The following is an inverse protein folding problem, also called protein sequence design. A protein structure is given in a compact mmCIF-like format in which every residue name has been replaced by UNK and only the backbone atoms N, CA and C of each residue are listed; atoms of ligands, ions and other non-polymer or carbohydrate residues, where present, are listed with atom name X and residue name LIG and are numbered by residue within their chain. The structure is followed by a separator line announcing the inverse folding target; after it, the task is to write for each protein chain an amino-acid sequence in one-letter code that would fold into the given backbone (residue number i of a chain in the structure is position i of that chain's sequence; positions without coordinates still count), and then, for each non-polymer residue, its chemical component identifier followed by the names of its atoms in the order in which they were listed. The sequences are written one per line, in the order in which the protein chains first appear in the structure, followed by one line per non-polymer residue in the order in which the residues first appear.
data_IF_911211896229
#
_entry.id   IF_911211896229
#
_cell.length_a   1.000
_cell.length_b   1.000
_cell.length_c   1.000
_cell.angle_alpha   90.00
_cell.angle_beta   90.00
_cell.angle_gamma   90.00
#
_symmetry.space_group_name_H-M   'P 1'
#
loop_
_entity.id
_entity.type
_entity.pdbx_description
1 polymer ?
#
# COMPACT_ATOMS: atom_id res chain seq x y z
N UNK A 1 20.44 -4.04 -32.35
CA UNK A 1 19.94 -4.69 -31.20
C UNK A 1 20.24 -3.22 -29.91
N UNK A 2 20.66 -2.51 -29.63
CA UNK A 2 21.01 -1.55 -28.68
C UNK A 2 20.67 -0.24 -29.04
N UNK A 3 20.53 0.23 -30.34
CA UNK A 3 20.04 1.30 -30.34
C UNK A 3 18.50 1.51 -30.38
N UNK A 4 17.66 0.17 -30.78
CA UNK A 4 16.17 0.71 -30.95
C UNK A 4 15.66 0.75 -29.13
N UNK A 5 16.51 -0.18 -28.38
CA UNK A 5 15.88 -0.07 -26.54
C UNK A 5 16.58 1.34 -26.41
N UNK A 6 17.27 2.05 -26.91
CA UNK A 6 17.86 3.29 -26.65
C UNK A 6 16.27 4.27 -27.00
N UNK A 7 16.22 4.08 -28.09
CA UNK A 7 15.15 5.09 -28.69
C UNK A 7 13.76 5.06 -27.91
N UNK A 8 13.59 3.56 -27.72
CA UNK A 8 12.57 3.05 -26.90
C UNK A 8 12.42 3.45 -25.40
N UNK A 9 13.41 3.72 -24.80
CA UNK A 9 13.79 4.11 -23.35
C UNK A 9 13.60 5.84 -23.66
N UNK A 10 13.90 6.36 -24.85
CA UNK A 10 13.98 7.51 -24.62
C UNK A 10 12.20 8.24 -24.96
N UNK A 11 11.65 7.53 -25.85
CA UNK A 11 10.34 7.81 -25.89
C UNK A 11 9.41 7.08 -25.21
N UNK A 12 9.76 6.56 -24.40
CA UNK A 12 8.79 6.38 -23.03
C UNK A 12 9.15 7.46 -22.14
N UNK A 13 10.12 8.05 -21.94
CA UNK A 13 10.55 9.32 -20.97
C UNK A 13 9.97 10.49 -21.13
N UNK A 14 10.25 10.62 -22.36
CA UNK A 14 9.17 11.78 -23.01
C UNK A 14 7.82 11.86 -23.20
N UNK A 15 7.16 10.37 -22.99
CA UNK A 15 5.83 10.44 -22.85
C UNK A 15 5.14 10.58 -21.56
N UNK A 16 6.21 9.86 -20.96
CA UNK A 16 6.11 10.19 -18.95
C UNK A 16 6.40 11.47 -18.91
N UNK A 17 6.95 12.73 -19.56
CA UNK A 17 7.16 13.92 -19.20
C UNK A 17 5.87 14.55 -19.31
N UNK A 18 5.36 14.28 -20.65
CA UNK A 18 4.13 14.83 -21.13
C UNK A 18 2.74 14.52 -20.67
N UNK A 19 2.52 13.03 -19.85
CA UNK A 19 1.46 12.87 -19.33
C UNK A 19 1.74 13.85 -17.56
N UNK A 20 2.76 14.09 -17.34
CA UNK A 20 3.38 14.25 -15.73
C UNK A 20 2.86 15.88 -15.96
N UNK A 21 3.01 16.69 -17.06
CA UNK A 21 2.98 18.05 -17.42
C UNK A 21 1.39 18.46 -17.25
N UNK A 22 0.97 17.34 -18.17
CA UNK A 22 -0.57 17.45 -18.22
C UNK A 22 -1.54 17.46 -17.13
N UNK A 23 -1.47 16.04 -16.33
CA UNK A 23 -1.53 15.45 -14.71
C UNK A 23 -1.68 16.69 -13.86
N UNK A 24 -0.76 17.91 -13.97
CA UNK A 24 -0.07 18.89 -13.06
C UNK A 24 -0.62 20.23 -13.82
N UNK A 25 -0.90 20.57 -14.33
CA UNK A 25 -2.10 21.61 -15.36
C UNK A 25 -3.67 21.32 -14.72
N UNK A 26 -4.07 19.53 -14.23
CA UNK A 26 -4.96 19.28 -13.91
C UNK A 26 -5.51 19.26 -12.17
N UNK A 27 -4.45 19.01 -11.60
CA UNK A 27 -4.54 19.27 -10.13
C UNK A 27 -4.38 20.42 -9.99
N UNK A 28 -3.40 21.18 -10.43
CA UNK A 28 -3.78 22.96 -10.18
C UNK A 28 -4.84 23.49 -10.80
N UNK A 29 -5.61 22.81 -11.89
CA UNK A 29 -7.11 23.39 -12.17
C UNK A 29 -8.10 23.01 -10.46
N UNK A 30 -7.94 21.72 -10.37
CA UNK A 30 -8.43 21.35 -8.95
C UNK A 30 -8.61 21.76 -7.98
N UNK A 31 -7.11 22.03 -7.50
CA UNK A 31 -7.26 23.02 -6.50
C UNK A 31 -7.73 23.96 -6.43
N UNK A 32 -7.50 25.45 -7.67
CA UNK A 32 -8.69 26.23 -7.38
C UNK A 32 -9.96 26.06 -7.37
N UNK A 33 -10.33 25.26 -8.33
CA UNK A 33 -11.88 24.75 -7.81
C UNK A 33 -12.14 24.30 -6.76
N UNK A 34 -11.44 23.52 -5.92
CA UNK A 34 -12.15 23.20 -4.61
C UNK A 34 -11.70 24.56 -3.49
N UNK A 35 -11.25 25.41 -3.67
CA UNK A 35 -11.65 26.94 -2.63
C UNK A 35 -12.99 27.57 -2.79
N UNK A 36 -13.19 26.98 -4.31
CA UNK A 36 -14.90 27.67 -4.26
C UNK A 36 -15.46 26.78 -4.52
N UNK A 37 -15.73 25.44 -4.53
CA UNK A 37 -16.62 24.40 -4.38
C UNK A 37 -15.83 22.95 -4.28
N UNK A 38 -15.51 23.45 -2.58
CA UNK A 38 -15.11 21.90 -1.96
C UNK A 38 -15.51 20.55 -1.83
N UNK A 39 -17.13 20.63 -1.72
CA UNK A 39 -17.55 19.01 -1.89
C UNK A 39 -17.73 18.63 -3.22
N UNK A 40 -17.79 19.46 -4.65
CA UNK A 40 -17.53 18.98 -5.94
C UNK A 40 -16.68 18.46 -6.38
N UNK A 41 -15.27 19.26 -5.96
CA UNK A 41 -14.40 19.07 -6.48
C UNK A 41 -13.03 18.41 -5.97
N UNK A 42 -13.07 18.11 -4.61
CA UNK A 42 -12.11 17.29 -3.32
C UNK A 42 -11.77 15.94 -4.24
N UNK A 43 -12.94 15.39 -4.73
CA UNK A 43 -12.94 14.10 -4.75
C UNK A 43 -12.75 13.78 -6.51
N UNK A 44 -12.20 14.65 -7.44
CA UNK A 44 -11.78 14.66 -8.77
C UNK A 44 -10.43 15.29 -8.80
N UNK A 45 -10.16 15.87 -7.44
CA UNK A 45 -8.65 16.40 -7.22
C UNK A 45 -7.95 15.32 -6.72
N UNK A 46 -8.82 14.52 -5.34
CA UNK A 46 -7.98 13.03 -5.41
C UNK A 46 -8.07 12.54 -6.35
N UNK A 47 -8.65 12.31 -7.56
CA UNK A 47 -8.27 11.05 -8.85
C UNK A 47 -7.00 11.95 -9.40
N UNK A 48 -6.87 13.00 -9.55
CA UNK A 48 -5.82 13.90 -10.10
C UNK A 48 -4.69 13.54 -9.71
N UNK A 49 -4.86 13.84 -8.01
CA UNK A 49 -3.33 13.66 -7.54
C UNK A 49 -3.14 11.73 -8.01
N UNK A 50 -4.18 10.88 -7.47
CA UNK A 50 -3.95 9.33 -7.31
C UNK A 50 -3.04 9.22 -8.88
N UNK A 51 -3.25 9.53 -10.10
CA UNK A 51 -2.97 9.28 -11.32
C UNK A 51 -2.00 10.33 -11.41
N UNK A 52 -1.65 11.57 -10.62
CA UNK A 52 -0.10 11.92 -10.85
C UNK A 52 0.70 10.92 -10.32
N UNK A 53 0.60 10.84 -9.14
CA UNK A 53 1.46 10.00 -8.54
C UNK A 53 1.61 8.44 -9.10
N UNK A 54 0.84 8.25 -9.92
CA UNK A 54 1.12 6.33 -10.89
C UNK A 54 2.09 7.35 -11.98
N UNK A 55 2.46 8.34 -12.16
CA UNK A 55 3.34 8.91 -13.48
C UNK A 55 4.56 8.66 -12.68
N UNK A 56 4.50 9.43 -11.48
CA UNK A 56 6.27 9.76 -11.11
C UNK A 56 6.24 8.46 -10.14
N UNK A 57 5.31 7.40 -10.08
CA UNK A 57 5.97 6.03 -9.29
C UNK A 57 6.58 4.80 -10.43
N UNK A 58 5.70 5.13 -11.74
CA UNK A 58 6.62 4.90 -13.35
C UNK A 58 8.03 5.60 -13.73
N UNK A 59 8.61 6.38 -12.88
CA UNK A 59 9.85 6.87 -13.39
C UNK A 59 10.77 5.91 -12.53
N UNK A 60 10.76 5.32 -11.21
CA UNK A 60 11.96 4.64 -10.67
C UNK A 60 12.50 4.89 -9.79
N UNK A 61 12.78 6.38 -9.56
CA UNK A 61 13.78 6.90 -9.00
C UNK A 61 13.08 7.09 -7.38
N UNK A 62 14.38 7.16 -6.44
CA UNK A 62 13.84 7.26 -5.02
C UNK A 62 13.31 8.79 -4.99
N UNK A 63 13.53 10.16 -5.65
CA UNK A 63 13.00 11.38 -5.71
C UNK A 63 11.59 11.43 -6.65
N UNK A 64 11.35 10.38 -6.86
CA UNK A 64 9.48 9.94 -7.59
C UNK A 64 8.94 9.22 -6.56
N UNK A 65 9.65 8.43 -6.26
CA UNK A 65 8.92 7.51 -5.10
C UNK A 65 8.53 8.50 -3.59
N UNK A 66 9.31 9.68 -3.57
CA UNK A 66 8.80 10.43 -2.65
C UNK A 66 7.51 11.11 -2.71
N UNK A 67 7.59 12.02 -4.27
CA UNK A 67 6.56 12.61 -5.10
C UNK A 67 5.24 11.60 -5.24
N UNK A 68 5.50 10.59 -5.67
CA UNK A 68 4.34 9.65 -5.36
C UNK A 68 3.60 9.27 -4.41
N UNK A 69 4.61 9.40 -3.07
CA UNK A 69 3.49 8.86 -1.56
C UNK A 69 3.69 10.62 -1.38
N UNK A 70 3.65 11.41 -1.65
CA UNK A 70 2.68 12.81 -1.12
C UNK A 70 1.87 12.95 -1.74
N UNK A 71 1.48 12.65 -3.09
CA UNK A 71 0.74 12.81 -4.00
C UNK A 71 -0.80 11.74 -3.51
N UNK A 72 -0.22 10.58 -3.11
CA UNK A 72 -1.19 9.54 -2.76
C UNK A 72 -1.63 10.03 -1.51
N UNK A 73 -1.01 10.19 -0.45
CA UNK A 73 -1.08 11.16 0.81
C UNK A 73 -1.74 12.40 0.94
N UNK A 74 -1.86 12.93 -0.01
CA UNK A 74 -3.12 14.06 -0.43
C UNK A 74 -4.59 13.90 -1.14
N UNK A 75 -4.04 12.73 -2.01
CA UNK A 75 -5.79 12.29 -2.71
C UNK A 75 -6.32 11.15 -1.82
N UNK A 76 -5.54 10.31 -1.05
CA UNK A 76 -6.39 9.74 0.30
C UNK A 76 -6.79 10.85 1.24
N UNK A 77 -6.15 11.79 2.09
CA UNK A 77 -7.01 12.90 2.49
C UNK A 77 -8.09 13.20 2.16
N UNK A 78 -8.33 13.70 0.53
CA UNK A 78 -9.17 13.99 -0.26
C UNK A 78 -10.17 13.07 -0.23
N UNK A 79 -10.23 11.89 -0.67
CA UNK A 79 -11.25 11.01 -0.08
C UNK A 79 -12.06 10.58 1.09
N UNK A 80 -11.01 10.43 2.34
CA UNK A 80 -11.53 10.37 3.44
C UNK A 80 -12.36 11.60 3.77
N UNK A 81 -12.29 12.87 3.78
CA UNK A 81 -13.26 13.80 3.43
C UNK A 81 -15.07 13.32 2.91
N UNK A 82 -15.04 12.39 2.47
CA UNK A 82 -15.77 11.32 1.57
C UNK A 82 -16.47 10.26 2.31
N UNK A 83 -16.01 9.81 4.08
CA UNK A 83 -16.06 8.58 3.96
C UNK A 83 -17.69 7.91 3.64
N UNK A 84 -17.96 6.74 3.45
CA UNK A 84 -19.82 6.05 3.52
C UNK A 84 -19.80 6.36 1.71
N UNK A 85 -19.67 7.33 1.53
CA UNK A 85 -20.35 7.50 0.08
C UNK A 85 -19.26 6.21 -1.06
N UNK A 86 -20.64 5.48 -1.30
CA UNK A 86 -20.02 3.99 -2.11
C UNK A 86 -19.23 4.42 -3.73
N UNK A 87 -19.88 5.32 -4.19
CA UNK A 87 -19.13 5.41 -5.70
C UNK A 87 -17.49 6.03 -5.71
N UNK A 88 -17.47 6.43 -4.08
CA UNK A 88 -15.19 6.89 -4.18
C UNK A 88 -15.14 5.64 -3.17
N UNK A 89 -15.12 4.92 -2.38
CA UNK A 89 -15.08 3.42 -2.07
C UNK A 89 -14.06 3.04 -2.81
N UNK A 90 -13.84 2.15 -4.05
CA UNK A 90 -13.43 1.46 -4.88
C UNK A 90 -11.98 2.66 -5.18
N UNK A 91 -12.21 4.05 -5.46
CA UNK A 91 -10.85 4.60 -5.89
C UNK A 91 -9.84 5.06 -5.09
N UNK A 92 -10.90 4.84 -3.42
CA UNK A 92 -10.08 4.84 -2.21
C UNK A 92 -9.12 3.25 -2.29
N UNK A 93 -10.19 2.29 -2.39
CA UNK A 93 -8.88 0.93 -2.35
C UNK A 93 -8.27 0.74 -3.03
N UNK A 94 -7.91 0.91 -4.22
CA UNK A 94 -7.19 1.38 -5.26
C UNK A 94 -6.20 1.89 -4.64
N UNK A 95 -6.37 3.37 -4.32
CA UNK A 95 -5.16 4.44 -3.77
C UNK A 95 -4.05 3.26 -2.65
N UNK A 96 -5.23 2.91 -1.87
CA UNK A 96 -4.12 2.24 -0.83
C UNK A 96 -3.74 0.88 -1.14
N UNK A 97 -4.40 0.51 -2.26
CA UNK A 97 -3.40 -0.85 -2.57
C UNK A 97 -2.07 -0.67 -3.30
N UNK A 98 -2.12 0.99 -4.38
CA UNK A 98 -0.68 1.46 -5.03
C UNK A 98 0.20 2.04 -3.85
N UNK A 99 -0.26 2.98 -2.29
CA UNK A 99 0.42 3.49 -1.28
C UNK A 99 1.08 2.02 -0.65
N UNK A 100 0.19 0.87 -0.65
CA UNK A 100 0.89 -0.31 -0.35
C UNK A 100 2.02 -1.04 -1.11
N UNK A 101 2.24 -1.03 -2.14
CA UNK A 101 2.88 -1.26 -3.11
C UNK A 101 4.10 -0.36 -3.00
N UNK A 102 3.76 0.57 -3.01
CA UNK A 102 4.88 1.67 -3.26
C UNK A 102 5.66 1.83 -1.81
N UNK A 103 4.74 1.32 -0.48
CA UNK A 103 5.77 1.38 0.69
C UNK A 103 7.09 0.28 0.57
N UNK A 104 7.11 -0.52 -0.43
CA UNK A 104 7.80 -1.75 -0.49
C UNK A 104 9.25 -1.02 -1.93
N UNK A 105 9.24 0.54 -1.93
CA UNK A 105 9.84 1.27 -2.49
C UNK A 105 10.95 2.11 -1.99
N UNK A 106 10.62 2.75 -0.58
CA UNK A 106 10.43 3.85 0.17
C UNK A 106 11.57 3.34 1.11
N UNK A 107 12.31 4.18 2.10
CA UNK A 107 12.76 3.81 3.24
C UNK A 107 12.14 3.32 4.42
N UNK A 108 12.76 2.80 5.44
CA UNK A 108 12.18 1.94 6.45
C UNK A 108 11.39 2.99 7.10
N UNK A 109 11.91 3.89 7.59
CA UNK A 109 11.07 4.71 8.09
C UNK A 109 9.64 5.08 7.79
N UNK A 110 9.52 5.72 6.59
CA UNK A 110 8.63 5.91 5.73
C UNK A 110 7.60 5.23 5.22
N UNK A 111 8.23 3.47 5.37
CA UNK A 111 7.50 2.51 4.94
C UNK A 111 6.33 2.10 5.81
N UNK A 112 7.22 2.38 7.12
CA UNK A 112 6.33 2.02 8.40
C UNK A 112 5.38 2.94 8.46
N UNK A 113 5.78 4.43 8.43
CA UNK A 113 4.73 5.17 8.86
C UNK A 113 3.15 5.20 7.47
N UNK A 114 3.56 4.45 6.24
CA UNK A 114 2.62 4.32 5.61
C UNK A 114 2.06 3.57 5.73
N UNK A 115 2.77 1.80 6.35
CA UNK A 115 1.82 0.48 6.58
C UNK A 115 0.93 1.32 7.73
N UNK A 116 1.36 1.96 8.93
CA UNK A 116 0.69 2.22 9.97
C UNK A 116 -0.30 3.09 9.69
N UNK A 117 -0.30 3.88 9.24
CA UNK A 117 -1.88 4.62 8.45
C UNK A 117 -2.49 4.00 7.71
N UNK A 118 -1.67 2.98 7.19
CA UNK A 118 -2.76 1.64 5.71
C UNK A 118 -3.11 0.78 7.20
N UNK A 119 -3.27 0.23 8.12
CA UNK A 119 -3.43 -0.53 9.05
C UNK A 119 -4.47 -0.37 9.95
N UNK A 120 -4.17 0.87 10.24
CA UNK A 120 -5.33 2.06 10.77
C UNK A 120 -6.88 2.52 9.94
N UNK A 121 -6.59 2.47 8.80
CA UNK A 121 -7.72 2.50 7.82
C UNK A 121 -8.30 1.62 7.55
N UNK A 122 -7.66 0.15 7.68
CA UNK A 122 -8.21 -0.95 7.11
C UNK A 122 -9.06 -1.79 8.32
N UNK A 123 -8.39 -1.57 9.09
CA UNK A 123 -9.15 -1.81 10.82
C UNK A 123 -9.83 -1.11 11.18
N UNK A 124 -10.61 0.04 10.63
CA UNK A 124 -11.22 1.06 10.99
C UNK A 124 -12.81 0.67 9.65
N UNK A 125 -12.33 -0.09 8.92
CA UNK A 125 -13.31 -0.61 7.95
C UNK A 125 -13.36 -1.91 7.87
N UNK A 126 -12.89 -2.78 8.53
CA UNK A 126 -13.06 -4.13 8.84
C UNK A 126 -13.41 -4.35 9.77
N UNK A 127 -14.02 -3.19 11.19
CA UNK A 127 -14.71 -3.37 11.93
C UNK A 127 -16.31 -3.35 11.45
N UNK A 128 -16.32 -2.80 10.50
CA UNK A 128 -17.47 -2.36 9.49
C UNK A 128 -17.88 -3.47 8.66
N UNK A 129 -17.02 -4.07 7.88
CA UNK A 129 -16.89 -5.34 6.89
C UNK A 129 -15.89 -6.59 7.08
N UNK A 130 -15.69 -6.99 8.42
CA UNK A 130 -14.72 -8.03 7.99
C UNK A 130 -14.17 -8.82 7.44
N UNK A 131 -15.18 -9.78 6.61
CA UNK A 131 -14.91 -10.27 5.42
C UNK A 131 -14.56 -9.67 4.11
N UNK A 132 -14.21 -8.46 4.16
CA UNK A 132 -14.10 -7.95 2.96
C UNK A 132 -12.54 -7.22 3.54
N UNK A 133 -12.06 -6.43 4.51
CA UNK A 133 -11.42 -5.82 4.51
C UNK A 133 -10.34 -6.26 5.37
N UNK A 134 -10.13 -7.52 6.24
CA UNK A 134 -9.80 -8.39 7.18
C UNK A 134 -8.86 -8.97 6.25
N UNK A 135 -8.85 -9.51 5.02
CA UNK A 135 -7.30 -9.74 4.24
C UNK A 135 -6.46 -8.46 3.99
N UNK A 136 -6.89 -7.15 3.91
CA UNK A 136 -5.97 -6.13 3.97
C UNK A 136 -5.61 -5.82 5.28
N UNK A 137 -5.95 -5.79 5.99
CA UNK A 137 -5.59 -6.07 7.78
C UNK A 137 -4.40 -6.73 7.75
N UNK A 138 -4.49 -8.55 7.60
CA UNK A 138 -3.49 -9.29 7.79
C UNK A 138 -2.53 -9.06 6.59
N UNK A 139 -2.90 -8.75 5.61
CA UNK A 139 -1.41 -8.42 4.14
C UNK A 139 -1.09 -7.45 4.64
N UNK A 140 -1.42 -6.13 4.98
CA UNK A 140 -0.58 -4.99 5.75
C UNK A 140 0.02 -5.52 7.42
N UNK A 141 -0.15 -6.34 8.06
CA UNK A 141 0.19 -6.54 9.12
C UNK A 141 1.88 -7.58 8.98
N UNK A 142 1.41 -8.38 7.81
CA UNK A 142 2.69 -9.25 7.28
C UNK A 142 3.52 -8.10 6.87
N UNK A 143 3.30 -7.25 5.93
CA UNK A 143 4.06 -6.36 5.37
C UNK A 143 5.09 -5.72 6.33
N UNK A 144 4.20 -5.11 7.39
CA UNK A 144 4.78 -4.56 8.39
C UNK A 144 6.07 -5.90 9.40
N UNK A 145 5.25 -6.21 9.82
CA UNK A 145 6.74 -7.79 10.19
C UNK A 145 7.70 -7.58 9.26
N UNK A 146 7.36 -8.01 7.95
CA UNK A 146 8.76 -8.40 7.04
C UNK A 146 9.66 -7.10 6.91
N UNK A 147 9.23 -5.79 7.33
CA UNK A 147 9.97 -4.75 7.67
C UNK A 147 10.40 -4.02 8.84
N UNK A 148 9.97 -4.87 9.74
CA UNK A 148 10.53 -5.16 11.30
C UNK A 148 11.87 -6.23 11.10
N UNK A 149 11.60 -7.30 10.48
CA UNK A 149 12.30 -8.67 10.38
C UNK A 149 13.81 -7.95 9.39
N UNK A 150 13.57 -7.28 8.49
CA UNK A 150 14.61 -6.66 7.44
C UNK A 150 15.43 -5.74 8.56
N UNK A 151 14.71 -5.00 9.60
CA UNK A 151 15.36 -4.08 10.49
C UNK A 151 15.88 -4.75 11.45
N UNK A 152 16.06 -5.84 11.56
CA UNK A 152 16.05 -6.77 12.73
C UNK A 152 15.54 -6.68 14.34
N UNK A 153 13.91 -6.11 13.89
CA UNK A 153 13.31 -5.38 15.08
C UNK A 153 12.44 -6.94 15.34
N UNK A 154 13.35 -8.16 15.84
CA UNK A 154 12.67 -9.25 15.92
C UNK A 154 11.31 -9.45 16.48
N UNK A 155 11.37 -8.42 17.68
CA UNK A 155 9.88 -8.66 18.93
C UNK A 155 9.11 -8.09 17.65
N UNK A 156 9.61 -6.89 17.39
CA UNK A 156 7.89 -6.12 16.56
C UNK A 156 7.13 -6.89 15.54
N UNK A 157 8.43 -7.94 14.45
CA UNK A 157 8.67 -8.74 13.09
C UNK A 157 7.16 -9.70 13.76
N UNK A 158 7.77 -10.42 15.05
CA UNK A 158 6.77 -11.80 15.31
C UNK A 158 5.42 -11.44 16.04
N UNK A 159 5.41 -9.97 16.61
CA UNK A 159 3.89 -9.35 17.00
C UNK A 159 3.44 -9.28 15.40
N UNK A 160 3.74 -8.59 14.84
CA UNK A 160 2.90 -8.28 13.35
C UNK A 160 2.45 -9.36 12.84
N UNK A 161 3.57 -10.54 12.33
CA UNK A 161 3.38 -11.95 11.72
C UNK A 161 2.26 -12.67 12.65
N UNK A 162 2.20 -13.08 14.25
CA UNK A 162 0.81 -13.17 14.95
C UNK A 162 -0.07 -12.87 14.67
N UNK A 163 -0.39 -11.36 15.03
CA UNK A 163 -1.60 -10.83 14.71
C UNK A 163 -2.10 -11.11 13.10
N UNK A 164 -1.19 -11.08 12.02
CA UNK A 164 -1.39 -11.16 10.54
C UNK A 164 -2.24 -12.75 10.94
N UNK A 165 -1.68 -13.85 11.30
CA UNK A 165 -1.98 -15.06 11.45
C UNK A 165 -3.28 -15.27 11.95
N UNK A 166 -3.40 -14.36 13.36
CA UNK A 166 -4.87 -14.27 14.49
C UNK A 166 -5.99 -13.85 13.18
N UNK A 167 -5.67 -13.04 12.17
CA UNK A 167 -6.78 -12.76 11.22
C UNK A 167 -7.08 -13.38 10.63
N UNK A 168 -6.03 -14.15 10.00
CA UNK A 168 -6.71 -15.39 8.48
C UNK A 168 -7.08 -16.59 9.44
N UNK A 169 -7.12 -16.81 10.99
CA UNK A 169 -8.02 -17.73 11.93
C UNK A 169 -9.66 -17.58 11.96
N UNK A 170 -9.20 -16.13 11.94
CA UNK A 170 -11.05 -15.52 12.17
C UNK A 170 -11.88 -15.86 10.52
N UNK A 171 -10.90 -16.21 9.60
CA UNK A 171 -11.63 -16.46 8.25
C UNK A 171 -11.94 -18.11 8.12
N UNK A 172 -11.27 -18.63 8.43
CA UNK A 172 -10.62 -20.41 7.97
C UNK A 172 -11.79 -20.87 7.68
N UNK A 173 -12.66 -20.49 8.78
CA UNK A 173 -14.27 -21.34 8.99
C UNK A 173 -14.99 -20.99 7.64
N UNK A 174 -15.35 -19.84 7.29
CA UNK A 174 -15.76 -19.28 6.11
C UNK A 174 -15.32 -19.69 4.66
N UNK A 175 -14.30 -19.38 4.46
CA UNK A 175 -13.22 -19.66 2.83
C UNK A 175 -12.04 -20.38 2.89
N UNK A 176 -11.53 -21.74 3.42
CA UNK A 176 -10.40 -22.18 4.09
C UNK A 176 -9.06 -21.98 2.58
N UNK A 177 -9.81 -22.31 1.82
CA UNK A 177 -9.57 -21.67 0.12
C UNK A 177 -8.51 -20.76 -0.17
N UNK A 178 -9.58 -19.51 -0.04
CA UNK A 178 -9.33 -18.49 -0.42
C UNK A 178 -7.63 -17.77 0.35
N UNK A 179 -7.89 -18.48 1.83
CA UNK A 179 -7.06 -18.07 2.59
C UNK A 179 -5.37 -18.12 3.08
N UNK A 180 -5.12 -20.09 2.66
CA UNK A 180 -4.32 -20.74 2.53
C UNK A 180 -3.16 -20.29 2.34
N UNK A 181 -3.25 -19.66 1.00
CA UNK A 181 -1.56 -19.36 0.42
C UNK A 181 -0.78 -18.14 1.17
N UNK A 182 -2.05 -17.34 1.62
CA UNK A 182 -1.62 -16.03 2.95
C UNK A 182 -1.27 -16.85 3.89
N UNK A 183 -1.92 -17.59 4.59
CA UNK A 183 -1.55 -17.78 5.96
C UNK A 183 -0.26 -18.61 6.19
N UNK A 184 0.20 -19.50 4.98
CA UNK A 184 1.23 -20.03 4.44
C UNK A 184 2.50 -19.23 4.31
N UNK A 185 2.15 -18.61 3.48
CA UNK A 185 3.37 -17.65 3.62
C UNK A 185 3.88 -16.82 5.08
N UNK A 186 2.52 -16.15 5.77
CA UNK A 186 2.89 -15.67 7.15
C UNK A 186 3.68 -16.48 7.74
N UNK A 187 3.16 -17.95 8.19
CA UNK A 187 3.88 -19.52 8.60
C UNK A 187 4.82 -19.29 8.38
N UNK A 188 5.39 -18.86 7.23
CA UNK A 188 6.62 -18.94 6.70
C UNK A 188 7.40 -17.99 6.91
N UNK A 189 7.60 -16.61 6.66
CA UNK A 189 7.84 -15.48 7.43
C UNK A 189 8.19 -15.50 9.12
N UNK A 190 7.40 -16.07 9.41
CA UNK A 190 7.87 -16.31 10.92
C UNK A 190 8.99 -17.37 10.98
N UNK A 191 8.60 -18.83 10.48
CA UNK A 191 9.44 -19.71 11.15
C UNK A 191 11.00 -19.09 10.28
N UNK A 192 11.13 -18.38 9.11
CA UNK A 192 12.29 -17.06 9.06
C UNK A 192 12.95 -16.76 9.95
N UNK A 193 11.86 -15.57 10.24
CA UNK A 193 12.67 -15.23 11.49
C UNK A 193 12.68 -16.02 12.71
N UNK A 194 12.13 -16.65 13.01
CA UNK A 194 12.99 -17.88 14.31
C UNK A 194 14.10 -18.55 13.92
N UNK A 195 14.06 -19.16 12.81
CA UNK A 195 15.72 -19.31 12.33
C UNK A 195 16.87 -18.29 12.53
N UNK A 196 16.39 -17.08 12.03
CA UNK A 196 17.58 -15.93 12.05
C UNK A 196 17.54 -15.83 13.99
N UNK A 197 16.67 -15.79 14.38
CA UNK A 197 16.70 -15.99 16.61
C UNK A 197 17.36 -16.64 16.86
N UNK A 198 17.73 -17.86 16.05
CA UNK A 198 18.22 -19.16 16.56
C UNK A 198 17.83 -20.11 17.64
N UNK A 199 16.19 -19.74 17.27
CA UNK A 199 15.26 -20.53 18.07
C UNK A 199 14.39 -21.77 17.21
N UNK A 200 15.28 -23.04 16.88
CA UNK A 200 14.94 -24.17 15.82
C UNK A 200 13.58 -24.53 16.21
N UNK A 201 13.21 -24.82 17.59
CA UNK A 201 12.21 -25.33 18.45
C UNK A 201 10.71 -24.64 17.64
N UNK A 202 10.80 -22.92 17.98
CA UNK A 202 9.88 -22.37 17.24
C UNK A 202 10.16 -22.09 15.99
N UNK A 203 10.79 -22.43 15.00
CA UNK A 203 10.78 -22.26 13.80
C UNK A 203 10.21 -23.49 12.86
N UNK A 204 10.54 -24.56 13.49
CA UNK A 204 9.80 -25.98 13.16
C UNK A 204 7.92 -25.76 13.25
N UNK A 205 7.90 -25.44 15.09
CA UNK A 205 5.86 -25.53 14.81
C UNK A 205 5.75 -23.93 14.08
N UNK A 206 6.39 -23.03 13.85
CA UNK A 206 5.57 -22.20 12.73
C UNK A 206 5.59 -22.63 11.36
N UNK A 207 6.25 -23.35 10.90
CA UNK A 207 6.33 -24.37 9.60
C UNK A 207 5.01 -25.01 9.32
N UNK A 208 4.73 -25.55 10.38
CA UNK A 208 3.70 -27.16 10.69
C UNK A 208 2.18 -26.10 10.61
#
# INVERSE_FOLDING_TARGET
MNSDKRAEREQHRAWLRECIARCRAEVARYEKAVERRPNTYRPRLAEAQHTLGKFYWWRHTPASYRTALRLFTQALRNYDSYRGRRDLTLNRLTLMSDLQQLSLRLDDDRAEEVLLGLLSAYESMAAAAPLVYGEDVASTLWQLGNLHADARRFGEAERMYLRALDKHAEFDGEDPHRYRPATAQCRRSLGRLYEEMHDDARAEEAYL
#
